data_IF_464112754360
#
_entry.id   IF_464112754360
#
_cell.length_a   1.000
_cell.length_b   1.000
_cell.length_c   1.000
_cell.angle_alpha   90.00
_cell.angle_beta   90.00
_cell.angle_gamma   90.00
#
_symmetry.space_group_name_H-M   'P 1'
#
loop_
_entity.id
_entity.type
_entity.pdbx_description
1 polymer ?
#
# COMPACT_ATOMS: atom_id res chain seq x y z
N UNK A 1 -1.85 2.11 5.49
CA UNK A 1 -2.31 2.48 3.96
C UNK A 1 -3.39 1.65 3.75
N UNK A 2 -3.79 0.09 3.51
CA UNK A 2 -4.79 -0.33 3.23
C UNK A 2 -6.10 -0.22 4.35
N UNK A 3 -5.83 -0.10 5.60
CA UNK A 3 -7.49 0.08 6.22
C UNK A 3 -7.83 1.96 6.56
N UNK A 4 -6.90 2.61 5.98
CA UNK A 4 -6.89 4.23 5.94
C UNK A 4 -7.57 4.19 4.28
N UNK A 5 -7.67 3.74 3.36
CA UNK A 5 -7.81 4.22 2.23
C UNK A 5 -9.58 3.46 2.06
N UNK A 6 -9.73 2.61 2.96
CA UNK A 6 -11.19 1.68 3.02
C UNK A 6 -12.04 2.86 4.02
N UNK A 7 -11.67 3.14 5.30
CA UNK A 7 -11.92 4.40 5.75
C UNK A 7 -12.65 5.24 5.25
N UNK A 8 -11.61 6.16 4.69
CA UNK A 8 -11.67 7.50 3.58
C UNK A 8 -12.59 7.01 2.15
N UNK A 9 -12.39 5.89 1.64
CA UNK A 9 -13.97 5.34 0.76
C UNK A 9 -15.17 4.74 1.19
N UNK A 10 -15.15 4.79 2.41
CA UNK A 10 -16.27 4.27 3.32
C UNK A 10 -16.79 2.96 2.87
N UNK A 11 -15.60 1.76 2.62
CA UNK A 11 -15.78 0.67 2.16
C UNK A 11 -15.34 -0.58 2.99
N UNK A 12 -15.94 -1.57 3.16
CA UNK A 12 -15.91 -2.68 4.06
C UNK A 12 -14.81 -3.47 3.50
N UNK A 13 -13.77 -4.20 4.68
CA UNK A 13 -12.87 -4.88 4.46
C UNK A 13 -13.47 -6.05 2.82
N UNK A 14 -12.32 -6.76 2.69
CA UNK A 14 -13.51 -7.93 1.21
C UNK A 14 -14.42 -6.91 0.35
N UNK A 15 -14.41 -6.11 0.34
CA UNK A 15 -15.34 -5.53 -0.89
C UNK A 15 -15.25 -5.68 -2.00
N UNK A 16 -16.16 -6.26 -3.07
CA UNK A 16 -16.20 -6.30 -4.29
C UNK A 16 -15.70 -5.07 -5.18
N UNK A 17 -16.63 -3.89 -4.75
CA UNK A 17 -16.64 -2.61 -5.02
C UNK A 17 -14.66 -1.60 -5.03
N UNK A 18 -14.02 -2.55 -4.15
CA UNK A 18 -12.78 -1.84 -4.33
C UNK A 18 -11.85 -2.49 -5.42
N UNK A 19 -11.25 -1.81 -5.99
CA UNK A 19 -9.94 -1.93 -6.44
C UNK A 19 -8.82 -1.34 -6.24
N UNK A 20 -8.04 -1.81 -6.20
CA UNK A 20 -6.17 -1.84 -5.67
C UNK A 20 -5.11 -1.90 -6.99
N UNK A 21 -4.81 -0.94 -7.00
CA UNK A 21 -3.56 -1.14 -8.36
C UNK A 21 -2.08 -0.63 -7.67
N UNK A 22 -1.41 -1.16 -7.09
CA UNK A 22 0.21 -0.87 -6.71
C UNK A 22 0.91 -1.27 -7.82
N UNK A 23 1.57 0.24 -8.09
CA UNK A 23 2.45 0.66 -8.77
C UNK A 23 3.82 0.05 -8.43
N UNK A 24 4.56 -0.13 -8.79
CA UNK A 24 6.21 -0.81 -8.00
C UNK A 24 7.20 -1.72 -9.27
N UNK A 25 8.09 -1.18 -8.72
CA UNK A 25 9.72 -1.80 -9.86
C UNK A 25 9.38 -3.44 -8.89
N UNK A 26 10.30 -4.47 -9.56
CA UNK A 26 10.29 -6.12 -9.73
C UNK A 26 11.09 -5.89 -8.21
N UNK A 27 11.46 -5.11 -7.16
CA UNK A 27 12.29 -5.23 -5.70
C UNK A 27 11.38 -5.57 -4.99
N UNK A 28 11.42 -6.67 -3.85
CA UNK A 28 10.73 -7.45 -2.96
C UNK A 28 10.61 -5.73 -1.63
N UNK A 29 11.56 -4.85 -1.32
CA UNK A 29 11.21 -3.50 -0.90
C UNK A 29 9.87 -2.97 -0.99
N UNK A 30 9.54 -2.65 -2.51
CA UNK A 30 8.95 -1.92 -3.30
C UNK A 30 7.50 -2.55 -2.90
N UNK A 31 7.63 -3.72 -3.89
CA UNK A 31 6.26 -5.12 -4.04
C UNK A 31 5.35 -5.53 -3.41
N UNK A 32 6.43 -5.38 -1.84
CA UNK A 32 5.83 -6.09 -0.63
C UNK A 32 4.14 -5.49 -0.32
N UNK A 33 4.23 -4.16 -0.28
CA UNK A 33 3.33 -3.47 -0.11
C UNK A 33 1.90 -3.79 -0.62
N UNK A 34 2.02 -4.65 -1.92
CA UNK A 34 0.90 -5.03 -2.41
C UNK A 34 0.24 -5.81 -1.31
N UNK A 35 0.92 -6.69 -0.66
CA UNK A 35 0.86 -8.01 0.18
C UNK A 35 0.24 -7.33 1.09
N UNK A 36 0.66 -6.86 1.86
CA UNK A 36 -0.07 -5.43 2.65
C UNK A 36 -1.10 -5.19 2.32
N UNK A 37 -1.45 -4.53 1.24
CA UNK A 37 -2.73 -4.06 0.86
C UNK A 37 -4.04 -5.13 0.23
N UNK A 38 -3.31 -6.17 0.10
CA UNK A 38 -4.50 -7.49 -0.13
C UNK A 38 -4.61 -8.04 1.58
N UNK A 39 -3.70 -8.20 2.48
CA UNK A 39 -4.53 -8.14 3.91
C UNK A 39 -4.98 -7.38 4.54
N UNK A 40 -4.98 -6.02 4.12
CA UNK A 40 -5.75 -5.04 5.01
C UNK A 40 -6.93 -4.83 4.60
N UNK A 41 -7.28 -5.00 3.57
CA UNK A 41 -8.34 -4.72 2.30
C UNK A 41 -9.30 -5.78 1.90
N UNK A 42 -8.52 -6.68 2.37
CA UNK A 42 -9.33 -8.52 1.71
C UNK A 42 -9.51 -8.06 0.45
N UNK A 43 -8.81 -6.86 -0.68
CA UNK A 43 -8.38 -7.24 -2.40
C UNK A 43 -7.25 -8.44 -2.40
N UNK A 44 -7.63 -9.37 -3.57
CA UNK A 44 -6.84 -10.14 -4.11
C UNK A 44 -6.75 -10.61 -5.61
N UNK A 45 -5.83 -11.24 -6.01
CA UNK A 45 -5.19 -11.36 -7.26
C UNK A 45 -6.60 -12.74 -7.77
N UNK A 46 -6.64 -13.55 -6.88
CA UNK A 46 -8.08 -14.16 -6.94
C UNK A 46 -9.36 -13.72 -7.33
N UNK A 47 -9.88 -12.83 -6.62
CA UNK A 47 -11.21 -11.58 -6.84
C UNK A 47 -11.11 -11.02 -8.18
N UNK A 48 -9.59 -10.80 -8.43
CA UNK A 48 -9.53 -9.78 -9.73
C UNK A 48 -9.59 -8.35 -9.59
N UNK A 49 -9.23 -7.86 -8.30
CA UNK A 49 -9.24 -6.74 -7.79
C UNK A 49 -8.24 -5.86 -7.11
N UNK A 50 -7.13 -6.59 -7.14
CA UNK A 50 -5.73 -6.29 -6.49
C UNK A 50 -4.73 -6.49 -8.09
N UNK A 51 -3.96 -5.86 -8.86
CA UNK A 51 -3.31 -5.94 -9.84
C UNK A 51 -1.88 -5.11 -9.16
N UNK A 52 -0.41 -5.57 -9.60
CA UNK A 52 0.83 -4.74 -9.28
C UNK A 52 1.42 -4.48 -10.77
N UNK A 53 1.41 -3.05 -11.41
CA UNK A 53 2.29 -2.74 -12.25
C UNK A 53 3.30 -2.16 -12.17
N UNK A 54 3.98 -2.71 -13.17
CA UNK A 54 5.62 -2.30 -13.22
C UNK A 54 5.72 -0.42 -13.08
N UNK A 55 6.44 -0.12 -12.40
CA UNK A 55 6.81 1.71 -12.74
C UNK A 55 8.41 1.36 -12.11
N UNK A 56 8.75 2.77 -12.01
CA UNK A 56 10.04 2.94 -11.37
C UNK A 56 9.88 3.29 -9.80
N UNK A 57 11.07 3.08 -9.05
CA UNK A 57 11.24 3.37 -7.52
C UNK A 57 10.41 4.79 -7.14
N UNK A 58 10.48 6.08 -7.97
CA UNK A 58 9.94 7.29 -7.96
C UNK A 58 8.84 7.36 -7.98
N UNK A 59 7.82 6.28 -8.42
CA UNK A 59 6.68 5.93 -8.59
C UNK A 59 5.62 5.75 -8.16
N UNK A 60 6.36 4.67 -7.27
CA UNK A 60 6.30 3.93 -6.11
C UNK A 60 4.65 4.66 -5.12
N UNK A 61 3.53 3.67 -5.47
CA UNK A 61 2.30 4.12 -4.98
C UNK A 61 1.22 3.08 -5.02
N UNK A 62 0.30 3.29 -4.21
CA UNK A 62 -0.94 2.14 -4.07
C UNK A 62 -2.07 3.16 -4.63
N UNK A 63 -3.21 2.64 -5.29
CA UNK A 63 -3.74 3.29 -5.62
C UNK A 63 -5.30 2.97 -5.00
N UNK A 64 -6.09 2.94 -4.67
CA UNK A 64 -7.49 2.43 -4.21
C UNK A 64 -8.39 2.84 -4.85
N UNK A 65 -9.62 2.49 -5.54
CA UNK A 65 -10.14 3.00 -6.36
C UNK A 65 -11.80 1.81 -6.14
N UNK A 66 -12.96 3.54 -5.29
CA UNK A 66 -14.59 2.87 -5.23
C UNK A 66 -14.74 2.46 -6.47
N UNK A 67 -15.01 1.41 -7.25
CA UNK A 67 -15.60 1.00 -8.60
C UNK A 67 -16.94 2.20 -8.71
N UNK A 68 -17.83 1.84 -7.90
CA UNK A 68 -19.50 2.32 -8.37
C UNK A 68 -18.94 4.04 -8.76
N UNK A 69 -18.57 4.82 -8.04
CA UNK A 69 -18.36 6.00 -8.00
C UNK A 69 -17.21 6.51 -8.43
N UNK A 70 -16.14 5.95 -9.09
CA UNK A 70 -14.59 6.48 -9.25
C UNK A 70 -13.66 6.70 -8.35
N UNK A 71 -14.08 7.45 -7.05
CA UNK A 71 -13.25 8.02 -5.96
C UNK A 71 -12.00 7.26 -5.74
N UNK A 72 -11.42 7.81 -5.71
CA UNK A 72 -9.79 7.14 -5.21
C UNK A 72 -9.21 8.02 -4.14
N UNK A 73 -8.33 6.61 -3.64
CA UNK A 73 -7.11 7.32 -2.86
C UNK A 73 -6.04 6.96 -2.64
N UNK A 74 -4.93 7.47 -3.53
CA UNK A 74 -3.86 7.41 -3.92
C UNK A 74 -2.64 7.42 -2.79
N UNK A 75 -2.25 6.55 -2.55
CA UNK A 75 -1.17 6.94 -1.14
C UNK A 75 0.35 6.03 -1.76
N UNK A 76 1.49 6.72 -1.34
CA UNK A 76 2.68 6.37 -1.05
C UNK A 76 3.55 6.22 -0.01
N UNK A 77 4.79 6.01 0.58
CA UNK A 77 5.09 5.79 1.38
C UNK A 77 5.93 7.44 1.45
N UNK A 78 6.33 7.68 2.54
CA UNK A 78 6.93 9.10 2.81
C UNK A 78 8.57 8.93 2.12
N UNK A 79 9.13 9.69 1.63
CA UNK A 79 10.60 10.12 1.16
C UNK A 79 11.30 9.53 2.44
N UNK A 80 10.86 10.02 3.69
CA UNK A 80 11.79 10.02 5.05
C UNK A 80 11.33 8.67 6.10
N UNK A 81 9.99 7.73 5.13
CA UNK A 81 9.66 6.29 5.52
C UNK A 81 10.71 5.50 4.54
N UNK A 82 10.81 5.49 3.41
CA UNK A 82 11.19 4.97 1.96
C UNK A 82 13.22 4.72 2.72
N UNK A 83 13.82 6.04 2.99
CA UNK A 83 14.93 6.23 3.28
C UNK A 83 15.06 5.32 4.62
N UNK A 84 14.70 5.32 5.19
CA UNK A 84 15.29 4.62 6.77
C UNK A 84 14.91 3.38 6.76
N UNK A 85 13.93 2.47 5.53
CA UNK A 85 13.30 0.88 6.12
C UNK A 85 13.75 0.47 4.57
N UNK A 86 14.18 1.15 3.35
CA UNK A 86 14.55 0.30 2.01
C UNK A 86 15.61 -0.69 2.09
N UNK A 87 16.29 -0.75 2.90
CA UNK A 87 17.17 -1.34 3.17
C UNK A 87 18.03 -1.82 4.41
N UNK A 88 16.50 -2.11 5.11
CA UNK A 88 17.25 -3.10 6.74
C UNK A 88 17.30 -4.65 6.17
N UNK A 89 18.51 -4.73 7.11
CA UNK A 89 19.22 -6.37 6.93
C UNK A 89 18.16 -7.24 6.95
N UNK A 90 18.12 -8.49 6.86
CA UNK A 90 17.25 -9.59 6.77
C UNK A 90 16.77 -9.68 7.53
N UNK A 91 17.85 -9.85 8.85
CA UNK A 91 17.79 -10.61 10.02
C UNK A 91 16.80 -9.01 11.08
N UNK A 92 17.06 -8.17 10.57
CA UNK A 92 16.51 -7.37 11.49
C UNK A 92 15.01 -6.79 10.69
N UNK A 93 14.39 -7.11 9.72
CA UNK A 93 13.46 -7.06 9.14
C UNK A 93 12.09 -7.07 10.27
N UNK A 94 12.10 -8.25 11.29
CA UNK A 94 10.89 -8.36 12.50
C UNK A 94 11.02 -7.13 13.36
N UNK A 95 12.08 -6.48 13.55
CA UNK A 95 12.19 -5.59 14.31
C UNK A 95 11.55 -4.19 13.94
N UNK A 96 12.28 -4.01 12.76
CA UNK A 96 11.67 -2.91 11.32
C UNK A 96 10.60 -2.89 11.76
N UNK A 97 9.80 -4.08 10.91
CA UNK A 97 8.41 -3.82 11.23
C UNK A 97 7.74 -3.38 12.42
N UNK A 98 8.08 -4.01 13.71
CA UNK A 98 7.39 -3.68 15.17
C UNK A 98 7.62 -1.80 15.23
N UNK A 99 8.59 -1.56 14.96
CA UNK A 99 9.02 -0.06 14.79
C UNK A 99 7.88 0.82 13.89
N UNK A 100 7.80 0.11 12.79
CA UNK A 100 6.76 0.50 11.55
C UNK A 100 5.52 0.74 12.27
N UNK A 101 4.73 -0.42 12.92
CA UNK A 101 3.55 -0.57 13.50
C UNK A 101 3.15 0.43 14.32
N UNK A 102 4.73 1.22 14.94
CA UNK A 102 4.20 2.20 16.38
C UNK A 102 4.64 3.49 15.56
N UNK A 103 4.49 3.43 14.19
CA UNK A 103 4.78 5.20 13.82
C UNK A 103 3.19 5.49 13.51
N UNK A 104 2.82 7.31 13.49
CA UNK A 104 2.01 7.48 13.36
C UNK A 104 2.19 7.13 11.34
N UNK A 105 0.67 7.23 11.06
CA UNK A 105 0.47 7.02 9.36
C UNK A 105 1.40 8.26 8.75
N UNK A 106 1.41 9.29 8.72
CA UNK A 106 1.94 10.45 8.40
C UNK A 106 3.23 10.29 8.37
N UNK A 107 4.33 9.79 8.90
CA UNK A 107 5.25 9.28 8.73
C UNK A 107 5.44 7.77 8.16
N UNK A 108 4.65 7.08 8.01
CA UNK A 108 5.09 5.94 6.73
C UNK A 108 4.32 6.13 5.77
N UNK A 109 3.44 7.16 5.46
CA UNK A 109 2.86 7.34 3.67
C UNK A 109 2.32 8.55 4.25
N UNK A 110 2.22 9.08 2.56
CA UNK A 110 1.12 10.49 2.36
C UNK A 110 -0.04 10.14 1.36
N UNK A 111 -0.54 11.34 0.98
CA UNK A 111 -1.50 10.75 0.17
C UNK A 111 -1.03 11.52 -1.27
N UNK A 112 -1.06 10.98 -2.34
CA UNK A 112 -0.58 12.12 -3.59
C UNK A 112 -1.99 12.64 -4.42
N UNK A 113 -2.30 13.95 -4.49
CA UNK A 113 -2.37 14.71 -4.91
C UNK A 113 -3.02 14.68 -6.76
#
# INVERSE_FOLDING_TARGET
>A
MGTYALAKLGLPRGSFDLDVTHESPSEVQYSCVADGAAAATGASLGKLNLRVTPATREQVKTIYQKKSTGERVVLRPTAAFASRFANVPRERLGEAGRAVLALPDADVFEEVR
#
